data_IF_132431381957
#
_entry.id   IF_132431381957
#
_cell.length_a   1.000
_cell.length_b   1.000
_cell.length_c   1.000
_cell.angle_alpha   90.00
_cell.angle_beta   90.00
_cell.angle_gamma   90.00
#
_symmetry.space_group_name_H-M   'P 1'
#
loop_
_entity.id
_entity.type
_entity.pdbx_description
1 polymer ?
#
# COMPACT_ATOMS: atom_id res chain seq x y z
N UNK A 1 -6.03 8.16 -6.46
CA UNK A 1 -5.55 6.91 -6.28
C UNK A 1 -5.67 7.33 -4.41
N UNK A 2 -5.94 5.39 -4.25
CA UNK A 2 -5.62 4.99 -3.29
C UNK A 2 -4.19 4.01 -2.95
N UNK A 3 -3.26 4.58 -2.40
CA UNK A 3 -2.24 3.23 -2.92
C UNK A 3 -2.48 2.42 -1.64
N UNK A 4 -2.00 1.25 -1.65
CA UNK A 4 -2.32 0.48 -0.50
C UNK A 4 -0.37 -0.15 -0.23
N UNK A 5 -0.23 -0.87 0.39
CA UNK A 5 0.97 -1.40 0.83
C UNK A 5 0.24 -2.69 0.64
N UNK A 6 1.45 -3.74 0.76
CA UNK A 6 0.83 -5.15 1.43
C UNK A 6 0.08 -5.42 2.23
N UNK A 7 0.48 -4.92 3.46
CA UNK A 7 -0.25 -5.21 4.56
C UNK A 7 -1.40 -4.74 4.55
N UNK A 8 -1.77 -3.85 3.87
CA UNK A 8 -3.38 -3.18 3.59
C UNK A 8 -3.82 -4.51 2.41
N UNK A 9 -3.37 -4.39 1.69
CA UNK A 9 -3.94 -5.69 -0.02
C UNK A 9 -4.16 -7.16 1.19
N UNK A 10 -3.01 -7.65 2.04
CA UNK A 10 -3.04 -8.92 2.57
C UNK A 10 -3.96 -8.75 3.33
N UNK A 11 -4.74 -7.25 4.25
CA UNK A 11 -5.85 -7.35 4.90
C UNK A 11 -7.42 -7.32 4.40
N UNK A 12 -7.12 -6.32 2.99
CA UNK A 12 -8.62 -6.68 2.39
C UNK A 12 -9.12 -7.75 1.73
N UNK A 13 -7.70 -8.84 1.04
CA UNK A 13 -8.09 -9.71 0.76
C UNK A 13 -8.35 -11.23 1.34
N UNK A 14 -7.97 -11.36 2.24
CA UNK A 14 -8.35 -12.27 3.52
C UNK A 14 -9.03 -11.92 4.69
N UNK A 15 -9.47 -10.71 4.68
CA UNK A 15 -10.51 -10.41 5.86
C UNK A 15 -9.79 -10.27 7.48
N UNK A 16 -9.00 -10.54 7.77
CA UNK A 16 -8.31 -10.10 8.79
C UNK A 16 -8.63 -9.26 9.99
N UNK A 17 -8.36 -8.86 10.89
CA UNK A 17 -8.56 -8.00 11.82
C UNK A 17 -8.34 -6.51 11.22
N UNK A 18 -9.08 -5.39 10.99
CA UNK A 18 -9.21 -4.08 9.93
C UNK A 18 -9.71 -4.33 8.80
N UNK A 19 -10.22 -5.17 8.54
CA UNK A 19 -10.57 -5.16 7.01
C UNK A 19 -11.93 -4.92 6.86
N UNK A 20 -12.69 -4.58 7.43
CA UNK A 20 -14.36 -4.05 7.85
C UNK A 20 -13.68 -2.97 7.84
N UNK A 21 -13.43 -2.25 8.18
CA UNK A 21 -12.61 -0.39 8.34
C UNK A 21 -12.56 -0.08 7.55
N UNK A 22 -11.46 -0.85 6.84
CA UNK A 22 -11.01 -0.53 5.57
C UNK A 22 -11.86 -0.26 4.51
N UNK A 23 -12.92 -1.70 4.15
CA UNK A 23 -13.56 -1.74 3.90
C UNK A 23 -14.76 -0.42 3.43
N UNK A 24 -15.00 0.07 4.57
CA UNK A 24 -15.87 1.38 4.87
C UNK A 24 -14.78 2.71 4.35
N UNK A 25 -13.45 2.60 4.79
CA UNK A 25 -12.68 3.93 3.94
C UNK A 25 -12.44 3.73 2.68
N UNK A 26 -12.86 2.67 2.27
CA UNK A 26 -12.56 2.39 0.22
C UNK A 26 -14.16 3.27 0.12
N UNK A 27 -15.36 2.61 0.68
CA UNK A 27 -16.69 2.58 0.00
C UNK A 27 -16.70 4.34 0.52
N UNK A 28 -16.43 5.05 1.03
CA UNK A 28 -16.59 6.24 1.62
C UNK A 28 -15.99 6.98 0.32
N UNK A 29 -15.13 6.51 -0.44
CA UNK A 29 -14.51 7.41 -1.56
C UNK A 29 -14.77 6.75 -3.46
N UNK A 30 -15.81 6.61 -3.44
CA UNK A 30 -15.90 5.67 -4.48
C UNK A 30 -15.42 6.90 -5.65
N UNK A 31 -15.26 5.66 -6.95
CA UNK A 31 -14.33 5.72 -7.87
C UNK A 31 -13.02 6.04 -7.80
N UNK A 32 -12.37 5.98 -6.88
CA UNK A 32 -11.03 6.28 -6.36
C UNK A 32 -10.42 4.98 -7.05
N UNK A 33 -9.52 4.72 -7.77
CA UNK A 33 -8.41 3.68 -8.33
C UNK A 33 -7.18 3.15 -7.20
N UNK A 34 -7.62 2.08 -6.95
CA UNK A 34 -6.42 1.51 -5.89
C UNK A 34 -4.99 1.12 -6.60
N UNK A 35 -3.93 1.48 -5.56
CA UNK A 35 -2.69 1.43 -6.33
C UNK A 35 -1.71 1.15 -5.47
N UNK A 36 -0.55 -0.01 -5.75
CA UNK A 36 0.35 -0.68 -5.52
C UNK A 36 1.58 -0.18 -6.49
N UNK A 37 2.54 -0.64 -5.51
CA UNK A 37 4.12 -0.64 -6.42
C UNK A 37 3.89 -1.97 -6.96
N UNK A 38 5.22 -2.39 -7.59
CA UNK A 38 5.86 -3.76 -8.09
C UNK A 38 6.11 -4.19 -7.01
N UNK A 39 6.78 -4.21 -5.98
CA UNK A 39 7.04 -3.99 -4.77
C UNK A 39 6.05 -5.04 -3.93
N UNK A 40 4.98 -3.99 -3.89
CA UNK A 40 3.33 -4.23 -3.31
C UNK A 40 2.72 -5.99 -4.08
N UNK A 41 2.94 -5.34 -5.10
CA UNK A 41 2.08 -7.03 -5.66
C UNK A 41 3.04 -7.98 -5.33
N UNK A 42 4.42 -8.27 -5.50
CA UNK A 42 5.12 -9.41 -5.49
C UNK A 42 5.14 -9.43 -3.89
N UNK A 43 5.03 -8.37 -2.80
CA UNK A 43 4.87 -8.95 -1.35
C UNK A 43 3.69 -9.73 -0.98
N UNK A 44 2.71 -9.47 -1.68
CA UNK A 44 1.58 -9.49 -1.64
C UNK A 44 1.18 -11.10 -1.92
N UNK A 45 1.43 -11.34 -2.89
CA UNK A 45 1.31 -12.52 -3.50
C UNK A 45 2.27 -13.97 -2.92
N UNK A 46 3.78 -13.29 -2.40
CA UNK A 46 4.46 -14.15 -1.41
C UNK A 46 3.46 -14.63 -0.41
N UNK A 47 2.95 -13.52 0.26
CA UNK A 47 2.28 -13.64 1.61
C UNK A 47 0.77 -14.50 1.23
N UNK A 48 0.25 -14.24 0.02
CA UNK A 48 -0.75 -14.74 0.21
C UNK A 48 -0.61 -16.48 0.21
N UNK A 49 0.28 -17.23 -0.42
CA UNK A 49 1.16 -18.17 -0.57
C UNK A 49 1.43 -18.77 0.75
N UNK A 50 1.87 -17.93 1.69
CA UNK A 50 1.73 -18.52 3.32
C UNK A 50 0.51 -18.36 4.32
N UNK A 51 -0.51 -18.30 3.72
CA UNK A 51 -1.66 -17.78 4.79
C UNK A 51 -2.86 -19.03 3.88
N UNK A 52 -2.61 -19.32 2.82
CA UNK A 52 -3.47 -20.40 1.80
C UNK A 52 -3.43 -20.84 0.65
N UNK A 53 -4.36 -21.25 0.03
CA UNK A 53 -4.63 -21.25 -1.86
C UNK A 53 -4.83 -20.14 -2.18
N UNK A 54 -4.42 -19.38 -2.53
CA UNK A 54 -5.15 -18.32 -3.89
C UNK A 54 -4.14 -18.56 -5.54
N UNK A 55 -4.31 -19.44 -6.16
CA UNK A 55 -3.77 -19.54 -7.92
C UNK A 55 -3.56 -18.49 -8.33
N UNK A 56 -4.97 -17.57 -8.27
CA UNK A 56 -4.79 -16.39 -9.38
C UNK A 56 -4.64 -14.81 -8.60
N UNK A 57 -4.18 -15.19 -7.41
CA UNK A 57 -3.70 -13.91 -6.62
C UNK A 57 -3.06 -13.44 -7.54
N UNK A 58 -1.92 -13.36 -8.75
CA UNK A 58 -1.35 -12.27 -9.57
C UNK A 58 -2.50 -11.51 -10.30
N UNK A 59 -2.95 -12.40 -10.80
CA UNK A 59 -4.08 -12.11 -11.92
C UNK A 59 -5.24 -11.23 -11.42
N UNK A 60 -5.46 -11.49 -10.07
CA UNK A 60 -6.83 -10.73 -9.47
C UNK A 60 -5.82 -9.21 -9.05
N UNK A 61 -5.27 -9.51 -8.42
CA UNK A 61 -4.13 -8.21 -7.92
C UNK A 61 -4.09 -7.07 -9.18
N UNK A 62 -3.75 -7.85 -10.45
CA UNK A 62 -3.64 -7.10 -11.81
C UNK A 62 -4.70 -6.60 -11.96
N UNK A 63 -5.96 -7.15 -12.10
CA UNK A 63 -7.12 -6.48 -12.63
C UNK A 63 -7.47 -5.35 -11.02
N UNK A 64 -7.39 -5.45 -10.23
CA UNK A 64 -7.35 -4.78 -9.03
C UNK A 64 -7.45 -3.78 -8.73
N UNK A 65 -6.04 -3.60 -8.83
CA UNK A 65 -4.89 -2.43 -8.50
C UNK A 65 -3.84 -1.39 -9.94
N UNK A 66 -3.99 -0.61 -9.88
CA UNK A 66 -2.56 0.31 -10.78
C UNK A 66 -1.41 -0.14 -9.98
N UNK A 67 -0.44 -0.89 -10.82
CA UNK A 67 0.80 -0.96 -10.71
C UNK A 67 1.30 0.31 -11.06
N UNK A 68 2.28 1.02 -9.64
CA UNK A 68 3.21 1.77 -9.73
C UNK A 68 4.70 0.83 -9.80
N UNK A 69 5.41 1.57 -11.13
CA UNK A 69 6.70 0.90 -11.44
C UNK A 69 7.77 1.76 -10.66
N UNK A 70 8.92 0.63 -10.22
CA UNK A 70 9.86 0.59 -9.83
C UNK A 70 10.60 1.79 -10.51
N UNK A 71 10.69 2.83 -11.00
CA UNK A 71 10.93 3.67 -12.14
C UNK A 71 12.55 4.17 -11.20
N UNK A 72 13.59 5.33 -11.78
CA UNK A 72 14.57 5.51 -11.38
C UNK A 72 14.22 6.62 -10.02
N UNK A 73 13.10 7.32 -10.86
CA UNK A 73 11.99 8.40 -9.63
C UNK A 73 12.16 7.79 -8.28
N UNK A 74 11.37 6.71 -8.58
CA UNK A 74 10.89 6.12 -7.48
C UNK A 74 11.99 5.52 -6.25
N UNK A 75 12.93 5.07 -7.28
CA UNK A 75 14.61 4.86 -6.53
C UNK A 75 15.24 5.83 -5.77
N UNK A 76 15.41 6.95 -6.87
CA UNK A 76 15.95 8.06 -5.80
C UNK A 76 15.43 8.68 -5.23
N UNK A 77 13.85 9.16 -4.97
CA UNK A 77 12.81 9.40 -3.69
C UNK A 77 13.23 8.36 -2.64
N UNK A 78 13.07 6.99 -2.61
CA UNK A 78 13.29 5.90 -1.71
C UNK A 78 14.46 6.19 -0.84
N UNK A 79 15.55 6.67 -1.47
CA UNK A 79 16.98 6.85 -0.87
C UNK A 79 16.69 7.98 0.23
N UNK A 80 15.83 8.60 0.12
CA UNK A 80 15.86 10.16 0.99
C UNK A 80 14.58 10.05 1.82
N UNK A 81 13.81 9.19 2.05
CA UNK A 81 12.40 9.09 2.28
C UNK A 81 13.08 9.09 4.61
N UNK A 82 12.03 9.82 4.73
CA UNK A 82 12.14 10.24 5.93
C UNK A 82 11.72 8.68 6.91
N UNK A 83 12.48 8.74 8.00
CA UNK A 83 12.08 7.82 9.41
C UNK A 83 13.57 6.30 8.74
N UNK A 84 13.37 5.93 9.74
CA UNK A 84 14.33 4.35 10.00
C UNK A 84 13.73 3.06 8.99
N UNK A 85 13.07 3.82 7.92
CA UNK A 85 12.53 2.22 7.47
C UNK A 85 13.41 1.20 6.53
N UNK A 86 12.90 0.01 6.65
CA UNK A 86 13.60 -1.16 5.23
C UNK A 86 13.64 -0.32 4.24
N UNK A 87 14.62 -0.74 2.78
CA UNK A 87 14.79 -0.29 1.89
C UNK A 87 13.05 -0.87 1.45
N UNK A 88 12.76 -1.94 1.06
CA UNK A 88 11.72 -2.28 0.23
C UNK A 88 10.16 -1.13 1.17
N UNK A 89 9.88 -1.16 2.81
CA UNK A 89 9.22 0.21 2.92
C UNK A 89 9.39 1.69 2.24
N UNK A 90 10.76 1.58 2.43
CA UNK A 90 10.67 3.31 1.38
C UNK A 90 10.54 3.01 0.12
N UNK A 91 10.65 2.50 -0.22
CA UNK A 91 9.89 1.86 -1.74
C UNK A 91 8.48 2.12 -1.87
N UNK A 92 7.83 1.95 -0.85
CA UNK A 92 6.42 1.87 -0.67
C UNK A 92 6.12 3.16 -0.75
N UNK A 93 6.82 3.90 0.36
CA UNK A 93 6.61 5.58 0.79
C UNK A 93 6.49 6.32 -0.64
N UNK A 94 7.92 5.79 -1.49
CA UNK A 94 8.14 6.75 -2.31
C UNK A 94 7.73 6.49 -4.20
N UNK A 95 6.84 4.97 -4.05
CA UNK A 95 5.80 4.77 -4.54
C UNK A 95 4.84 5.81 -4.91
N UNK A 96 3.95 6.28 -3.70
CA UNK A 96 3.24 7.05 -3.10
C UNK A 96 3.18 8.15 -3.84
N UNK A 97 4.38 8.35 -3.13
CA UNK A 97 5.04 10.15 -3.27
C UNK A 97 4.95 10.43 -5.18
N UNK A 98 5.88 9.70 -5.66
CA UNK A 98 5.07 10.02 -7.08
C UNK A 98 3.98 9.98 -7.73
N UNK A 99 2.98 9.55 -6.83
CA UNK A 99 1.64 9.70 -7.49
C UNK A 99 0.84 11.06 -7.70
N UNK A 100 1.86 12.05 -6.50
CA UNK A 100 1.99 13.35 -6.22
C UNK A 100 0.09 13.84 -6.16
N UNK A 101 -0.09 14.82 -6.93
CA UNK A 101 -1.55 15.40 -6.79
C UNK A 101 -2.82 14.09 -7.02
N UNK A 102 -2.70 13.33 -7.62
CA UNK A 102 -3.60 12.34 -7.70
C UNK A 102 -3.80 11.35 -6.32
N UNK A 103 -3.29 11.46 -5.81
CA UNK A 103 -2.77 10.77 -4.44
C UNK A 103 -3.79 11.05 -3.63
N UNK A 104 -5.27 10.43 -3.22
CA UNK A 104 -5.64 10.67 -2.02
C UNK A 104 -5.33 10.34 -0.79
N UNK A 105 -4.66 8.93 -0.38
CA UNK A 105 -4.16 8.69 0.74
C UNK A 105 -3.52 7.23 0.05
N UNK A 106 -2.73 6.74 1.34
CA UNK A 106 -1.65 5.85 1.39
C UNK A 106 -2.33 5.27 2.68
N UNK A 107 -2.47 3.75 2.58
CA UNK A 107 -2.92 3.15 3.36
C UNK A 107 -1.87 1.88 3.46
N UNK A 108 -1.37 1.67 5.25
CA UNK A 108 -0.66 0.60 5.44
C UNK A 108 -1.18 0.24 7.30
N UNK A 109 -0.53 -0.80 7.66
CA UNK A 109 -0.63 -1.56 8.89
C UNK A 109 0.55 -1.51 9.56
N UNK A 110 1.64 -1.10 9.54
CA UNK A 110 3.07 -0.96 9.66
C UNK A 110 3.09 0.57 10.10
N UNK A 111 3.14 0.51 11.69
CA UNK A 111 3.36 1.84 12.28
C UNK A 111 4.75 2.60 11.88
N UNK A 112 6.09 2.39 11.64
CA UNK A 112 7.21 2.80 10.95
C UNK A 112 6.50 3.50 9.54
N UNK A 113 6.11 3.08 8.59
CA UNK A 113 5.67 3.57 7.42
C UNK A 113 4.36 4.41 7.13
N UNK A 114 3.52 3.88 8.54
CA UNK A 114 2.89 5.22 8.62
C UNK A 114 3.20 6.52 9.22
N UNK A 115 3.80 6.59 10.16
CA UNK A 115 4.44 7.98 10.55
C UNK A 115 5.42 8.11 9.84
N UNK A 116 6.24 7.22 8.59
CA UNK A 116 7.23 7.92 8.10
C UNK A 116 6.53 8.95 6.68
N UNK A 117 5.45 8.03 5.98
CA UNK A 117 4.61 8.90 5.45
C UNK A 117 3.80 10.04 5.65
N UNK A 118 3.28 10.19 6.58
CA UNK A 118 2.78 11.38 7.57
C UNK A 118 4.15 12.47 7.52
N UNK A 119 5.45 12.42 7.90
CA UNK A 119 6.27 13.03 7.91
C UNK A 119 6.75 13.57 6.87
N UNK A 120 6.31 12.68 5.46
CA UNK A 120 6.57 13.09 4.09
C UNK A 120 5.24 13.77 3.99
N UNK A 121 4.67 14.34 4.49
CA UNK A 121 3.49 14.84 4.06
C UNK A 121 2.12 14.34 3.39
N UNK A 122 2.11 12.61 3.40
CA UNK A 122 1.24 12.16 3.08
C UNK A 122 -0.28 12.25 3.83
N UNK A 123 -1.52 11.94 3.52
CA UNK A 123 -2.52 10.96 3.73
C UNK A 123 -2.42 9.88 4.30
N UNK A 124 -1.87 9.17 5.75
CA UNK A 124 -1.45 8.24 5.53
C UNK A 124 -2.81 7.71 6.43
N UNK A 125 -3.14 6.31 6.50
CA UNK A 125 -4.14 5.50 7.54
C UNK A 125 -3.97 4.60 7.19
N UNK A 126 -4.47 3.87 9.04
CA UNK A 126 -4.48 2.46 9.47
C UNK A 126 -5.86 1.97 9.81
N UNK A 127 -6.92 2.14 8.94
CA UNK A 127 -8.59 1.72 9.00
C UNK A 127 -8.41 0.67 10.36
N UNK A 128 -8.95 0.36 11.70
CA UNK A 128 -9.39 -0.35 12.84
C UNK A 128 -7.66 -0.63 13.42
N UNK A 129 -6.91 0.34 13.16
CA UNK A 129 -5.94 0.30 14.05
C UNK A 129 -5.86 1.54 14.91
N UNK A 130 -5.42 1.02 16.03
CA UNK A 130 -5.32 2.77 17.36
C UNK A 130 -3.88 3.03 16.83
N UNK A 131 -4.34 4.50 16.49
CA UNK A 131 -3.27 5.66 16.38
C UNK A 131 -2.70 6.32 17.32
#
# INVERSE_FOLDING_TARGET
MIYMDSSALITLLTGRPGAAELRTFLSDRPGLPLATSTIGIVETVRQLDKVGSFPDALSDLDGMVTEILLTEEVRDLATRVSGALRSLDAIHVASALVIGGALDSLITYDKRMLDSAREEGLSAHAPGMAE
#
